data_IF_800576482996
#
_entry.id   IF_800576482996
#
_cell.length_a   1.000
_cell.length_b   1.000
_cell.length_c   1.000
_cell.angle_alpha   90.00
_cell.angle_beta   90.00
_cell.angle_gamma   90.00
#
_symmetry.space_group_name_H-M   'P 1'
#
loop_
_entity.id
_entity.type
_entity.pdbx_description
1 polymer ?
#
# COMPACT_ATOMS: atom_id res chain seq x y z
N UNK A 1 14.95 4.47 4.35
CA UNK A 1 15.05 3.12 3.38
C UNK A 1 15.03 1.76 4.24
N UNK A 2 15.79 1.80 5.56
CA UNK A 2 15.43 1.01 6.33
C UNK A 2 13.56 0.42 6.83
N UNK A 3 13.51 1.28 7.52
CA UNK A 3 11.93 1.24 7.58
C UNK A 3 11.17 0.66 6.55
N UNK A 4 10.98 1.09 5.24
CA UNK A 4 10.23 0.98 4.21
C UNK A 4 10.55 -0.85 3.28
N UNK A 5 12.41 -1.38 3.92
CA UNK A 5 12.59 -2.74 3.85
C UNK A 5 11.84 -3.75 4.91
N UNK A 6 11.87 -2.84 6.30
CA UNK A 6 11.55 -3.71 7.42
C UNK A 6 9.63 -3.70 7.52
N UNK A 7 8.93 -3.29 7.13
CA UNK A 7 7.59 -3.44 6.67
C UNK A 7 7.63 -4.17 5.51
N UNK A 8 8.30 -4.29 4.40
CA UNK A 8 8.18 -5.24 3.27
C UNK A 8 8.49 -6.47 3.63
N UNK A 9 9.45 -7.12 4.38
CA UNK A 9 9.92 -7.59 5.07
C UNK A 9 8.55 -8.27 6.03
N UNK A 10 8.17 -7.95 6.98
CA UNK A 10 6.87 -7.90 7.81
C UNK A 10 5.68 -8.61 6.97
N UNK A 11 5.08 -7.67 5.79
CA UNK A 11 4.35 -7.79 4.94
C UNK A 11 4.28 -9.32 4.82
N UNK A 12 5.46 -9.41 3.58
CA UNK A 12 6.16 -10.75 2.73
C UNK A 12 5.84 -11.99 4.00
N UNK A 13 6.21 -11.69 5.24
CA UNK A 13 5.70 -12.86 6.15
C UNK A 13 4.41 -13.33 6.15
N UNK A 14 3.25 -11.55 6.72
CA UNK A 14 2.52 -12.33 6.83
C UNK A 14 1.40 -12.77 5.31
N UNK A 15 1.95 -12.91 4.31
CA UNK A 15 1.40 -12.82 3.22
C UNK A 15 1.49 -14.38 2.56
N UNK A 16 3.19 -14.70 2.71
CA UNK A 16 3.48 -16.10 2.13
C UNK A 16 3.62 -17.10 3.42
N UNK A 17 3.58 -16.83 4.70
CA UNK A 17 3.68 -17.13 6.06
C UNK A 17 2.25 -17.67 6.33
N UNK A 18 1.69 -16.36 7.13
CA UNK A 18 1.07 -16.36 7.65
C UNK A 18 -0.32 -16.29 7.69
N UNK A 19 -0.88 -15.87 6.33
CA UNK A 19 -1.93 -16.01 5.80
C UNK A 19 -2.02 -17.97 4.75
N UNK A 20 -1.04 -18.52 5.05
CA UNK A 20 -1.06 -20.03 4.17
C UNK A 20 -1.60 -20.60 5.51
N UNK A 21 -1.42 -20.40 6.88
CA UNK A 21 -1.81 -21.29 8.23
C UNK A 21 -2.78 -20.76 8.85
N UNK A 22 -2.76 -19.30 8.92
CA UNK A 22 -3.76 -18.57 9.99
C UNK A 22 -4.92 -18.11 8.86
N UNK A 23 -5.90 -18.45 8.55
CA UNK A 23 -7.11 -17.88 7.21
C UNK A 23 -8.14 -17.33 8.10
N UNK A 24 -7.63 -16.02 8.60
CA UNK A 24 -8.50 -15.23 9.30
C UNK A 24 -8.55 -13.51 8.80
N UNK A 25 -9.68 -12.90 8.49
CA UNK A 25 -9.94 -11.38 7.66
C UNK A 25 -8.85 -10.59 8.81
N UNK A 26 -8.38 -10.57 9.78
CA UNK A 26 -7.82 -10.16 11.01
C UNK A 26 -6.03 -10.51 10.37
N UNK A 27 -5.64 -11.18 9.84
CA UNK A 27 -4.24 -11.29 9.12
C UNK A 27 -4.36 -11.01 8.17
N UNK A 28 -5.52 -10.68 6.93
CA UNK A 28 -5.81 -9.48 5.81
C UNK A 28 -5.62 -8.25 6.27
N UNK A 29 -6.46 -7.92 7.44
CA UNK A 29 -6.62 -6.34 7.69
C UNK A 29 -4.96 -5.97 8.36
N UNK A 30 -3.92 -6.52 9.13
CA UNK A 30 -2.79 -6.49 9.56
C UNK A 30 -1.84 -6.36 8.29
N UNK A 31 -1.78 -6.92 7.23
CA UNK A 31 -1.24 -7.35 6.14
C UNK A 31 -1.58 -5.78 5.08
N UNK A 32 -2.80 -5.41 5.32
CA UNK A 32 -2.82 -4.18 4.65
C UNK A 32 -2.44 -3.12 5.41
N UNK A 33 -2.27 -3.50 6.80
CA UNK A 33 -2.14 -1.97 7.75
C UNK A 33 -0.44 -1.63 7.20
N UNK A 34 0.37 -3.00 7.41
CA UNK A 34 2.02 -3.07 7.19
C UNK A 34 1.61 -2.66 5.52
N UNK A 35 1.19 -2.87 4.52
CA UNK A 35 1.25 -2.32 3.21
C UNK A 35 1.12 -0.38 3.45
N UNK A 36 0.09 -0.36 4.23
CA UNK A 36 -0.38 1.13 4.21
C UNK A 36 0.62 1.94 4.80
N UNK A 37 1.41 1.34 5.97
CA UNK A 37 2.45 1.62 6.60
C UNK A 37 3.90 2.40 5.71
N UNK A 38 4.61 1.15 4.86
CA UNK A 38 5.30 1.00 3.89
C UNK A 38 4.95 2.22 2.87
N UNK A 39 3.71 2.38 2.40
CA UNK A 39 3.82 3.12 1.44
C UNK A 39 3.65 4.59 1.80
N UNK A 40 2.77 4.77 3.20
CA UNK A 40 3.28 5.97 3.90
C UNK A 40 4.41 6.74 4.05
N UNK A 41 5.79 5.76 4.67
CA UNK A 41 7.24 5.61 4.82
C UNK A 41 7.68 5.98 3.38
N UNK A 42 7.37 5.61 2.37
CA UNK A 42 7.67 5.81 1.04
C UNK A 42 7.64 7.14 0.47
N UNK A 43 6.23 7.90 0.65
CA UNK A 43 5.53 9.07 -0.16
C UNK A 43 6.32 10.08 0.84
N UNK A 44 6.85 9.83 2.15
CA UNK A 44 7.46 11.24 2.92
C UNK A 44 8.77 10.84 2.76
N UNK A 45 9.67 10.00 2.67
CA UNK A 45 10.90 9.87 1.56
C UNK A 45 10.70 10.06 0.51
N UNK A 46 9.98 9.74 -0.28
CA UNK A 46 9.93 10.46 -2.01
C UNK A 46 10.08 12.45 -1.80
N UNK A 47 8.70 12.21 -0.95
CA UNK A 47 8.83 14.07 -1.15
C UNK A 47 9.95 14.74 -0.65
N UNK A 48 10.56 14.41 0.36
CA UNK A 48 11.92 15.06 0.89
C UNK A 48 12.43 15.13 -0.06
N UNK A 49 12.83 13.79 -0.69
CA UNK A 49 13.92 13.60 -1.67
C UNK A 49 13.42 14.44 -2.85
N UNK A 50 12.13 14.63 -3.52
CA UNK A 50 12.18 15.98 -4.94
C UNK A 50 12.14 17.17 -3.95
N UNK A 51 11.73 17.39 -2.94
CA UNK A 51 12.28 19.02 -2.52
C UNK A 51 13.91 18.96 -2.15
N UNK A 52 14.56 18.27 -1.66
CA UNK A 52 15.95 18.41 -1.60
C UNK A 52 16.73 18.30 -3.63
N UNK A 53 16.20 17.43 -4.21
CA UNK A 53 16.13 18.06 -6.06
C UNK A 53 15.47 19.11 -6.26
N UNK A 54 14.97 19.88 -5.76
CA UNK A 54 14.47 21.45 -6.13
C UNK A 54 12.97 20.84 -7.23
N UNK A 55 12.68 20.06 -7.04
CA UNK A 55 11.84 19.10 -8.18
C UNK A 55 10.15 19.71 -7.59
N UNK A 56 10.06 20.20 -6.60
CA UNK A 56 8.58 20.77 -5.48
C UNK A 56 9.55 22.10 -4.83
N UNK A 57 8.68 22.81 -4.26
CA UNK A 57 8.84 23.78 -3.79
C UNK A 57 9.10 24.14 -2.22
N UNK A 58 7.94 22.46 -1.97
CA UNK A 58 8.18 22.51 -0.29
C UNK A 58 6.97 21.19 -0.21
N UNK A 59 7.60 20.42 1.03
CA UNK A 59 6.61 19.44 1.65
C UNK A 59 5.61 19.49 1.97
N UNK A 60 4.39 19.22 1.32
CA UNK A 60 2.58 19.62 2.24
C UNK A 60 2.53 18.58 3.51
N UNK A 61 2.43 19.69 4.72
CA UNK A 61 2.06 19.21 6.05
C UNK A 61 1.15 17.87 6.28
N UNK A 62 0.00 18.56 5.56
CA UNK A 62 -1.14 17.62 5.61
C UNK A 62 -1.17 16.42 5.00
N UNK A 63 -1.70 15.28 4.79
CA UNK A 63 -1.69 13.84 4.04
C UNK A 63 -2.55 14.18 2.82
N UNK A 64 -3.59 14.75 2.53
CA UNK A 64 -4.39 15.16 1.49
C UNK A 64 -3.10 15.47 0.28
N UNK A 65 -2.72 16.48 0.28
CA UNK A 65 -1.72 17.32 -0.27
C UNK A 65 0.03 16.49 -0.46
N UNK A 66 -0.02 15.97 0.75
CA UNK A 66 1.10 14.50 0.32
C UNK A 66 0.96 14.03 -0.73
N UNK A 67 -0.60 13.21 -0.55
CA UNK A 67 -1.12 12.44 -1.52
C UNK A 67 -0.99 13.25 -3.39
N UNK A 68 -1.84 14.56 -3.26
CA UNK A 68 -1.75 15.44 -4.26
C UNK A 68 0.05 15.81 -4.99
N UNK A 69 0.94 15.88 -4.13
CA UNK A 69 2.09 16.08 -4.86
C UNK A 69 2.71 14.83 -5.45
N UNK A 70 2.56 13.41 -4.59
CA UNK A 70 3.20 12.35 -5.43
C UNK A 70 2.40 11.88 -6.79
N UNK A 71 1.19 12.23 -7.08
CA UNK A 71 0.77 11.96 -8.20
C UNK A 71 1.10 13.00 -9.12
N UNK A 72 1.36 14.14 -9.02
CA UNK A 72 1.47 14.71 -9.46
C UNK A 72 2.95 14.87 -9.89
N UNK A 73 4.49 14.50 -9.18
CA UNK A 73 5.37 13.63 -9.25
C UNK A 73 5.80 12.84 -10.28
N UNK A 74 4.89 11.98 -9.93
CA UNK A 74 4.70 10.83 -11.08
C UNK A 74 3.74 10.65 -11.79
N UNK A 75 3.12 11.59 -12.34
CA UNK A 75 2.30 11.39 -13.36
C UNK A 75 2.18 10.39 -14.28
N UNK A 76 3.66 10.09 -14.76
CA UNK A 76 3.39 9.28 -16.25
C UNK A 76 3.72 8.13 -15.81
N UNK A 77 4.03 7.75 -14.78
CA UNK A 77 3.75 6.31 -14.02
C UNK A 77 2.77 6.12 -13.67
N UNK A 78 2.11 5.03 -14.69
CA UNK A 78 0.45 4.19 -14.53
C UNK A 78 0.33 3.48 -13.25
N UNK A 79 1.44 2.54 -12.90
CA UNK A 79 1.57 1.91 -12.05
C UNK A 79 1.96 2.08 -10.58
N UNK A 80 2.64 3.53 -10.34
CA UNK A 80 2.50 4.32 -8.63
C UNK A 80 1.32 4.82 -9.29
N UNK A 81 0.54 5.25 -9.90
CA UNK A 81 -0.55 6.09 -9.51
C UNK A 81 -1.74 4.88 -9.49
N UNK A 82 -1.79 4.01 -9.18
CA UNK A 82 -2.57 2.79 -9.01
C UNK A 82 -2.42 2.28 -7.97
N UNK A 83 -0.93 2.27 -7.38
CA UNK A 83 -0.92 2.10 -5.81
C UNK A 83 -1.35 3.36 -4.88
N UNK A 84 -1.23 4.35 -5.60
CA UNK A 84 -1.75 5.13 -4.73
C UNK A 84 -3.13 5.54 -4.46
N UNK A 85 -3.89 4.98 -5.65
CA UNK A 85 -5.85 4.46 -5.66
C UNK A 85 -5.68 3.92 -4.54
N UNK A 86 -4.73 2.42 -4.35
CA UNK A 86 -5.17 1.42 -3.93
C UNK A 86 -4.78 1.87 -2.41
N UNK A 87 -3.93 2.89 -1.94
CA UNK A 87 -3.42 2.98 -1.02
C UNK A 87 -4.66 3.77 -0.30
N UNK A 88 -5.34 5.02 -1.10
CA UNK A 88 -6.34 5.28 -0.74
C UNK A 88 -7.18 4.72 -0.16
N UNK A 89 -7.88 3.33 -0.40
CA UNK A 89 -8.47 2.26 0.02
C UNK A 89 -7.87 2.12 1.41
N UNK A 90 -6.71 1.32 1.22
CA UNK A 90 -5.84 0.98 2.62
C UNK A 90 -6.10 1.70 3.35
N UNK A 91 -6.21 3.27 3.46
CA UNK A 91 -6.31 4.46 4.32
C UNK A 91 -8.13 4.35 5.37
N UNK A 92 -8.75 3.78 4.99
CA UNK A 92 -10.49 3.49 5.18
C UNK A 92 -10.62 2.42 5.76
N UNK A 93 -9.85 1.50 5.13
CA UNK A 93 -9.94 0.06 5.42
C UNK A 93 -10.64 -0.41 7.03
N UNK A 94 -10.56 0.25 8.47
CA UNK A 94 -10.64 0.65 9.10
C UNK A 94 -12.20 1.11 9.11
N UNK A 95 -12.55 2.12 8.24
CA UNK A 95 -14.13 2.70 8.60
C UNK A 95 -15.24 1.87 7.38
N UNK A 96 -14.42 1.30 6.39
CA UNK A 96 -15.41 0.39 5.32
C UNK A 96 -16.63 -0.53 5.96
N UNK A 97 -17.83 -0.66 5.21
CA UNK A 97 -18.37 -1.67 5.43
C UNK A 97 -17.80 -2.99 5.40
N UNK A 98 -17.81 -3.87 6.21
CA UNK A 98 -16.65 -5.22 6.00
C UNK A 98 -17.63 -6.48 6.17
N UNK A 99 -17.33 -7.21 5.40
CA UNK A 99 -17.64 -8.63 5.97
C UNK A 99 -16.81 -9.75 5.81
N UNK A 100 -16.59 -10.36 7.02
CA UNK A 100 -15.79 -11.29 7.19
C UNK A 100 -16.29 -12.83 6.54
N UNK A 101 -15.32 -13.59 5.71
CA UNK A 101 -16.18 -14.96 4.70
C UNK A 101 -15.01 -15.47 5.02
N UNK A 102 -15.59 -17.26 5.02
CA UNK A 102 -14.36 -18.43 5.13
C UNK A 102 -13.53 -18.12 5.77
N UNK A 103 -13.80 -17.90 7.00
CA UNK A 103 -12.67 -17.84 7.98
C UNK A 103 -12.11 -19.38 8.48
N UNK A 104 -10.86 -19.64 9.00
CA UNK A 104 -10.20 -21.27 8.66
C UNK A 104 -10.43 -22.00 8.05
N UNK A 105 -10.79 -21.21 6.73
CA UNK A 105 -11.01 -22.11 5.43
C UNK A 105 -9.58 -21.45 4.37
N UNK A 106 -10.10 -22.82 3.16
CA UNK A 106 -9.53 -22.03 1.90
C UNK A 106 -9.72 -20.62 1.43
N UNK A 107 -10.77 -20.24 1.36
CA UNK A 107 -11.69 -19.28 0.81
C UNK A 107 -11.72 -17.76 1.53
N UNK A 108 -10.69 -17.78 2.52
CA UNK A 108 -10.90 -16.80 3.39
C UNK A 108 -11.19 -15.61 2.49
N UNK A 109 -11.57 -14.49 2.78
CA UNK A 109 -11.88 -13.37 2.16
C UNK A 109 -12.41 -11.95 2.98
N UNK A 110 -11.68 -10.74 2.85
CA UNK A 110 -12.25 -9.97 3.46
C UNK A 110 -13.14 -9.24 2.26
N UNK A 111 -14.65 -8.94 2.16
CA UNK A 111 -15.12 -8.00 1.55
C UNK A 111 -15.89 -7.06 2.07
N UNK A 112 -15.17 -5.86 1.05
CA UNK A 112 -15.21 -4.39 1.74
C UNK A 112 -16.02 -3.67 0.28
N UNK A 113 -16.86 -2.64 0.82
CA UNK A 113 -17.76 -1.65 -0.23
C UNK A 113 -16.62 -0.49 0.27
N UNK A 114 -16.45 -0.48 -1.04
CA UNK A 114 -15.66 0.87 -1.73
C UNK A 114 -16.21 1.57 -2.84
N UNK A 115 -16.04 2.82 -2.42
CA UNK A 115 -16.76 3.97 -4.04
C UNK A 115 -17.89 3.23 -4.53
N UNK A 116 -19.00 2.77 -3.70
CA UNK A 116 -19.77 1.65 -4.37
C UNK A 116 -19.62 0.66 -4.98
N UNK A 117 -18.54 0.09 -5.60
CA UNK A 117 -17.94 -1.53 -5.53
C UNK A 117 -18.11 -1.90 -4.56
N UNK A 118 -18.19 -3.46 -4.52
CA UNK A 118 -17.75 -4.38 -4.01
C UNK A 118 -16.33 -5.04 -4.02
N UNK A 119 -15.56 -5.05 -2.98
CA UNK A 119 -14.50 -5.61 -3.24
C UNK A 119 -13.90 -6.88 -2.48
N UNK A 120 -13.30 -8.16 -2.57
CA UNK A 120 -13.13 -9.51 -2.53
C UNK A 120 -11.58 -9.34 -1.86
N UNK A 121 -11.17 -9.41 -0.86
CA UNK A 121 -9.57 -9.20 -0.77
C UNK A 121 -9.84 -10.51 -0.11
N UNK A 122 -9.42 -11.34 -1.45
CA UNK A 122 -9.04 -12.89 -0.88
C UNK A 122 -7.29 -12.78 -1.14
N UNK A 123 -6.45 -14.48 -1.20
CA UNK A 123 -4.86 -14.46 -1.40
C UNK A 123 -5.01 -14.39 -2.44
N UNK A 124 -5.89 -14.03 -3.78
CA UNK A 124 -5.12 -14.05 -4.64
C UNK A 124 -5.26 -12.36 -5.27
N UNK A 125 -6.86 -11.30 -4.90
CA UNK A 125 -6.17 -10.02 -4.87
C UNK A 125 -5.10 -9.36 -3.88
N UNK A 126 -4.52 -10.07 -2.72
CA UNK A 126 -3.73 -9.53 -1.81
C UNK A 126 -2.38 -9.89 -2.78
N UNK A 127 -2.22 -11.27 -3.84
CA UNK A 127 -0.57 -11.13 -4.66
C UNK A 127 -0.92 -10.18 -5.80
N UNK A 128 -1.91 -9.97 -6.25
CA UNK A 128 -1.99 -8.88 -7.23
C UNK A 128 -1.53 -7.45 -6.48
N UNK A 129 -2.21 -7.44 -5.08
CA UNK A 129 -1.35 -6.34 -4.47
C UNK A 129 -0.45 -5.76 -4.30
N UNK A 130 0.60 -7.27 -3.60
CA UNK A 130 1.79 -7.31 -3.35
C UNK A 130 2.73 -6.82 -4.68
N UNK A 131 2.57 -7.93 -5.77
CA UNK A 131 2.91 -7.37 -7.24
C UNK A 131 3.22 -6.11 -7.52
N UNK A 132 1.74 -5.38 -7.36
CA UNK A 132 1.89 -3.76 -7.33
C UNK A 132 3.02 -2.92 -6.73
N UNK A 133 2.94 -3.36 -4.91
CA UNK A 133 3.81 -2.98 -4.83
C UNK A 133 4.83 -3.24 -4.30
N UNK A 134 5.83 -3.99 -4.80
CA UNK A 134 7.31 -4.83 -5.66
C UNK A 134 7.48 -3.67 -6.69
N UNK A 135 7.11 -3.53 -7.48
CA UNK A 135 7.05 -2.36 -8.97
C UNK A 135 6.71 -0.87 -8.20
N UNK A 136 6.33 -0.72 -7.04
CA UNK A 136 5.97 0.97 -6.70
C UNK A 136 7.36 0.78 -5.48
N UNK A 137 8.21 -0.27 -4.88
CA UNK A 137 9.60 -0.08 -4.00
C UNK A 137 10.38 -0.14 -5.10
N UNK A 138 10.30 -0.48 -6.11
CA UNK A 138 11.33 -0.57 -7.26
C UNK A 138 11.87 0.59 -7.68
N UNK A 139 10.29 1.94 -8.40
CA UNK A 139 10.76 2.64 -8.45
C UNK A 139 11.21 3.88 -7.30
N UNK A 140 10.36 3.25 -6.42
CA UNK A 140 10.76 4.08 -4.97
C UNK A 140 12.10 4.13 -4.92
N UNK A 141 13.17 2.90 -4.58
CA UNK A 141 14.24 2.82 -4.29
C UNK A 141 15.19 3.55 -5.68
N UNK A 142 15.10 3.55 -7.25
CA UNK A 142 15.29 3.96 -8.23
C UNK A 142 15.24 5.35 -8.23
N UNK A 143 14.54 6.21 -7.97
CA UNK A 143 14.16 7.72 -7.14
C UNK A 143 14.94 7.89 -5.95
N UNK A 144 14.88 7.48 -4.96
CA UNK A 144 15.49 7.68 -3.72
C UNK A 144 16.59 7.61 -3.74
N UNK A 145 17.82 6.55 -4.89
CA UNK A 145 19.44 6.38 -5.17
C UNK A 145 19.75 7.55 -6.28
N UNK A 146 18.64 7.71 -7.37
CA UNK A 146 19.25 9.03 -8.49
C UNK A 146 20.12 9.97 -7.46
N UNK A 147 20.74 10.61 -8.14
CA UNK A 147 21.64 11.55 -8.10
C UNK A 147 20.92 13.16 -8.50
#
# INVERSE_FOLDING_TARGET
MEDIIQEKISADHLLYVSLKYTKTCDVIINLIFRWRRMIDVSIDALLEKAHEKKKISEVSTNPVGKIEQIKKLFKDDKNFLEVIEMYEMFKKIDELRKERIGEFRKNVALRVMYRGKEININLEQLKIYADNLEKFISTTKQFLLSK
#
